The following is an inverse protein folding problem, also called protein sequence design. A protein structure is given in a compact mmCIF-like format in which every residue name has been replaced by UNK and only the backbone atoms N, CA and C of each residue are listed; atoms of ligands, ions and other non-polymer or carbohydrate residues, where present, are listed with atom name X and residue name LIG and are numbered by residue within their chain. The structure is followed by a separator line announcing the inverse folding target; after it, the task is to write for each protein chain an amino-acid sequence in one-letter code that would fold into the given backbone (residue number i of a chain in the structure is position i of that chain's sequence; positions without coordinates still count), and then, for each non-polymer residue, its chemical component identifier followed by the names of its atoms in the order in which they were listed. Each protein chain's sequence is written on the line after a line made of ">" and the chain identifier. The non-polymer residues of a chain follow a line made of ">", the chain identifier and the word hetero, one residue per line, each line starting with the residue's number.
data_IF_135297682658
#
_entry.id   IF_135297682658
#
_cell.length_a   1.000
_cell.length_b   1.000
_cell.length_c   1.000
_cell.angle_alpha   90.00
_cell.angle_beta   90.00
_cell.angle_gamma   90.00
#
_symmetry.space_group_name_H-M   'P 1'
#
loop_
_entity.id
_entity.type
_entity.pdbx_description
1 polymer ?
#
# COMPACT_ATOMS: atom_id res chain seq x y z
N UNK A 1 14.86 -20.48 47.20
CA UNK A 1 14.41 -19.42 47.76
C UNK A 1 14.63 -18.47 48.98
N UNK A 2 15.08 -18.66 50.37
CA UNK A 2 15.26 -17.92 51.10
C UNK A 2 16.53 -17.37 51.36
N UNK A 3 17.67 -17.99 50.41
CA UNK A 3 18.76 -17.20 50.51
C UNK A 3 19.00 -16.27 49.17
N UNK A 4 18.08 -16.77 48.46
CA UNK A 4 18.07 -15.24 47.29
C UNK A 4 17.30 -13.91 47.68
N UNK A 5 16.84 -14.21 48.63
CA UNK A 5 16.03 -12.87 49.65
C UNK A 5 16.78 -12.31 50.58
N UNK A 6 17.27 -13.22 51.27
CA UNK A 6 18.35 -12.72 52.41
C UNK A 6 19.61 -11.83 51.58
N UNK A 7 20.10 -12.47 50.35
CA UNK A 7 20.98 -11.84 49.52
C UNK A 7 20.81 -10.48 49.21
N UNK A 8 19.71 -10.71 48.61
CA UNK A 8 19.04 -8.93 48.30
C UNK A 8 18.81 -8.34 49.19
N UNK A 9 17.99 -8.54 50.35
CA UNK A 9 18.04 -7.67 51.24
C UNK A 9 19.67 -7.18 51.96
N UNK A 10 20.06 -7.93 51.67
CA UNK A 10 21.54 -7.86 52.59
C UNK A 10 22.46 -6.43 51.55
N UNK A 11 22.29 -6.75 50.22
CA UNK A 11 22.82 -6.34 49.07
C UNK A 11 21.93 -4.16 49.13
N UNK A 12 20.76 -4.70 49.24
CA UNK A 12 19.75 -3.33 49.38
C UNK A 12 20.16 -2.34 50.04
N UNK A 13 20.58 -3.28 51.83
CA UNK A 13 20.83 -2.58 52.58
C UNK A 13 22.38 -1.56 52.35
N UNK A 14 23.19 -1.72 51.52
CA UNK A 14 24.30 -1.02 51.39
C UNK A 14 24.34 -0.25 50.37
N UNK A 15 25.60 1.05 50.45
CA UNK A 15 25.28 2.31 49.38
C UNK A 15 25.67 1.21 48.16
N UNK A 16 24.82 2.48 47.39
CA UNK A 16 24.24 3.30 46.60
C UNK A 16 22.59 3.26 47.34
N UNK A 17 22.06 1.98 47.16
CA UNK A 17 20.51 1.68 47.45
C UNK A 17 19.95 1.88 48.84
N UNK A 18 20.34 1.77 49.83
CA UNK A 18 20.45 2.37 51.32
C UNK A 18 18.56 2.13 51.87
N UNK A 19 18.16 0.91 50.72
CA UNK A 19 16.63 0.29 51.55
C UNK A 19 16.95 -0.21 52.39
N UNK A 20 15.99 -0.10 53.77
CA UNK A 20 16.45 -0.60 55.32
C UNK A 20 14.79 -1.65 54.82
N UNK A 21 14.76 -2.61 54.12
CA UNK A 21 13.92 -3.90 54.44
C UNK A 21 13.99 -4.96 55.21
N UNK A 22 13.27 -5.30 55.94
CA UNK A 22 13.55 -6.72 56.58
C UNK A 22 13.26 -7.94 55.48
N UNK A 23 14.16 -9.20 55.66
CA UNK A 23 13.45 -10.33 55.17
C UNK A 23 11.72 -10.11 55.26
N UNK A 24 11.13 -9.96 56.12
CA UNK A 24 9.61 -10.45 56.04
C UNK A 24 8.84 -9.35 55.69
N UNK A 25 9.48 -7.95 55.86
CA UNK A 25 9.00 -7.14 54.88
C UNK A 25 8.68 -6.49 53.21
N UNK A 26 9.97 -7.23 52.81
CA UNK A 26 10.58 -7.50 51.80
C UNK A 26 9.49 -8.85 51.15
N UNK A 27 9.62 -9.46 51.46
CA UNK A 27 8.28 -10.92 51.11
C UNK A 27 7.22 -10.72 51.22
N UNK A 28 6.64 -9.63 51.84
CA UNK A 28 5.62 -9.33 51.79
C UNK A 28 5.22 -8.13 51.00
N UNK A 29 6.09 -7.56 50.33
CA UNK A 29 5.76 -6.59 49.57
C UNK A 29 4.96 -7.36 48.05
N UNK A 30 3.92 -6.09 47.62
CA UNK A 30 2.86 -6.65 46.55
C UNK A 30 3.84 -6.45 45.68
N UNK A 31 3.12 -6.86 44.33
CA UNK A 31 3.89 -7.00 42.98
C UNK A 31 4.61 -5.88 42.10
N UNK A 32 2.88 -4.33 42.85
CA UNK A 32 3.77 -3.10 42.65
C UNK A 32 4.90 -2.43 42.91
N UNK A 33 4.73 -2.59 44.20
CA UNK A 33 5.68 -2.22 45.30
C UNK A 33 7.07 -2.83 44.80
N UNK A 34 7.14 -4.12 44.85
CA UNK A 34 8.15 -4.87 44.41
C UNK A 34 8.79 -4.75 42.91
N UNK A 35 8.11 -4.04 41.89
CA UNK A 35 8.68 -3.58 40.50
C UNK A 35 9.14 -2.06 40.94
N UNK A 36 8.46 -1.30 42.07
CA UNK A 36 9.00 0.17 42.40
C UNK A 36 10.83 0.31 42.66
N UNK A 37 10.57 -1.44 43.97
CA UNK A 37 12.24 -1.54 43.97
C UNK A 37 13.31 -1.42 43.22
N UNK A 38 12.64 -2.32 41.95
CA UNK A 38 13.56 -2.99 40.61
C UNK A 38 13.37 -1.36 40.04
N UNK A 39 12.78 -0.66 39.49
CA UNK A 39 12.80 0.43 39.43
C UNK A 39 14.06 1.25 39.85
N UNK A 40 14.18 1.63 41.11
CA UNK A 40 14.92 2.10 42.21
C UNK A 40 16.29 1.97 42.10
N UNK A 41 16.44 0.42 41.75
CA UNK A 41 17.56 0.01 41.79
C UNK A 41 17.78 0.27 40.38
N UNK A 42 17.36 0.19 39.06
CA UNK A 42 17.88 0.76 37.64
C UNK A 42 18.06 2.04 37.79
N UNK A 43 17.34 2.89 38.77
CA UNK A 43 17.28 4.35 39.06
C UNK A 43 18.80 5.04 39.08
N UNK A 44 19.40 4.02 40.26
CA UNK A 44 20.89 3.99 40.62
C UNK A 44 21.80 4.07 39.59
N UNK A 45 21.66 2.96 38.65
CA UNK A 45 22.24 2.50 37.55
C UNK A 45 22.40 3.77 36.34
N UNK A 46 21.24 4.07 35.86
CA UNK A 46 20.90 5.28 34.89
C UNK A 46 19.91 6.01 35.58
N UNK A 47 20.07 7.10 35.57
CA UNK A 47 19.06 8.30 36.19
C UNK A 47 17.49 8.51 35.05
N UNK A 48 17.89 8.11 34.09
CA UNK A 48 16.39 8.19 33.03
C UNK A 48 15.70 7.19 33.81
N UNK A 49 16.32 5.91 34.20
CA UNK A 49 15.20 4.84 34.70
C UNK A 49 14.20 5.43 35.88
N UNK A 50 14.74 6.54 36.63
CA UNK A 50 13.97 6.67 38.15
C UNK A 50 13.02 7.43 37.50
N UNK A 51 11.75 6.43 37.64
CA UNK A 51 10.20 6.81 37.08
C UNK A 51 9.17 5.79 38.39
N UNK A 52 8.37 7.06 38.51
CA UNK A 52 7.24 6.35 39.33
C UNK A 52 6.84 5.56 38.88
N UNK A 53 6.34 3.54 38.95
CA UNK A 53 5.31 3.04 38.10
C UNK A 53 4.16 3.87 38.00
N UNK A 54 3.56 4.17 39.19
CA UNK A 54 1.78 4.49 39.20
C UNK A 54 1.89 5.69 37.92
N UNK A 55 2.66 6.19 37.38
CA UNK A 55 2.58 7.48 36.54
C UNK A 55 2.81 6.46 34.74
N UNK A 56 3.19 5.36 35.04
CA UNK A 56 3.64 5.11 33.93
C UNK A 56 2.49 3.92 33.24
N UNK A 57 2.85 3.47 32.05
CA UNK A 57 1.74 2.37 31.82
C UNK A 57 2.65 1.71 31.71
N UNK A 58 1.75 0.14 31.92
CA UNK A 58 2.52 -1.18 32.24
C UNK A 58 3.94 -1.72 31.10
N UNK A 59 2.83 -1.47 29.71
CA UNK A 59 3.77 -2.18 28.78
C UNK A 59 4.59 -1.15 28.16
N UNK A 60 4.56 0.33 28.52
CA UNK A 60 5.94 0.85 28.50
C UNK A 60 6.56 0.51 29.87
N UNK A 61 6.61 0.70 30.24
CA UNK A 61 7.54 0.37 31.66
C UNK A 61 8.06 -1.46 31.34
N UNK A 62 7.32 -2.43 30.82
CA UNK A 62 7.87 -3.46 30.32
C UNK A 62 8.97 -3.61 29.52
N UNK A 63 8.94 -2.11 28.37
CA UNK A 63 9.89 -2.33 27.41
C UNK A 63 10.62 -1.81 27.96
N UNK A 64 10.66 -0.60 28.88
CA UNK A 64 12.12 0.31 29.68
C UNK A 64 13.18 -1.35 30.17
N UNK A 65 12.55 -1.75 30.97
CA UNK A 65 12.69 -2.50 31.66
C UNK A 65 13.62 -3.42 30.87
N UNK A 66 12.76 -4.35 29.92
CA UNK A 66 13.65 -4.78 28.55
C UNK A 66 14.87 -4.55 28.21
N UNK A 67 14.41 -3.20 27.36
CA UNK A 67 15.84 -2.14 27.23
C UNK A 67 17.21 -2.13 27.88
N UNK A 68 16.60 -1.64 29.06
CA UNK A 68 17.46 -1.76 29.97
C UNK A 68 18.45 -3.05 30.41
N UNK A 69 17.80 -4.41 30.54
CA UNK A 69 18.26 -5.51 31.01
C UNK A 69 19.39 -5.81 29.80
N UNK A 70 18.65 -5.95 28.40
CA UNK A 70 19.30 -6.03 27.29
C UNK A 70 20.65 -5.28 26.81
N UNK A 71 20.41 -3.96 27.63
CA UNK A 71 21.90 -2.71 27.56
C UNK A 71 22.92 -3.20 28.30
N UNK A 72 22.56 -4.12 29.77
CA UNK A 72 23.26 -4.57 31.00
C UNK A 72 23.39 -5.98 30.24
N UNK A 73 23.33 -6.66 29.05
CA UNK A 73 23.47 -8.21 29.25
C UNK A 73 22.53 -9.02 29.57
N UNK A 74 21.66 -9.12 30.11
CA UNK A 74 20.93 -10.05 31.06
C UNK A 74 20.36 -10.86 30.35
N UNK A 75 20.83 -11.86 30.55
CA UNK A 75 20.11 -13.20 29.50
C UNK A 75 19.07 -13.72 30.16
N UNK A 76 17.76 -13.31 30.35
CA UNK A 76 16.78 -14.29 31.07
C UNK A 76 16.83 -15.71 31.20
N UNK A 77 16.18 -16.68 32.24
CA UNK A 77 16.27 -18.01 32.40
C UNK A 77 15.22 -18.62 31.55
N UNK A 78 14.15 -17.92 31.37
CA UNK A 78 13.18 -18.23 30.47
C UNK A 78 13.27 -18.06 28.66
N UNK A 79 13.02 -19.40 28.35
CA UNK A 79 13.19 -19.71 26.71
C UNK A 79 12.33 -18.98 25.70
N UNK A 80 10.85 -19.11 26.85
CA UNK A 80 10.03 -17.80 25.59
C UNK A 80 10.17 -16.29 25.92
N UNK A 81 10.94 -15.38 25.58
CA UNK A 81 11.18 -13.87 25.64
C UNK A 81 9.85 -13.22 26.05
N UNK A 82 8.53 -13.72 25.56
CA UNK A 82 7.27 -13.29 25.60
C UNK A 82 6.75 -13.76 27.01
N UNK A 83 6.79 -14.68 27.73
CA UNK A 83 6.28 -15.11 28.75
C UNK A 83 7.39 -14.83 30.11
N UNK A 84 8.39 -14.31 29.47
CA UNK A 84 9.35 -13.39 30.21
C UNK A 84 8.67 -12.23 30.87
N UNK A 85 8.39 -11.59 29.40
CA UNK A 85 7.74 -10.05 29.48
C UNK A 85 6.31 -9.62 30.08
N UNK A 86 5.53 -11.24 29.72
CA UNK A 86 4.35 -11.09 30.60
C UNK A 86 4.43 -11.41 32.29
N UNK A 87 5.29 -12.20 32.87
CA UNK A 87 5.83 -12.33 34.16
C UNK A 87 6.36 -11.20 34.79
N UNK A 88 6.82 -10.65 33.62
CA UNK A 88 7.69 -9.01 34.26
C UNK A 88 6.44 -7.76 34.71
N UNK A 89 5.56 -7.66 33.96
CA UNK A 89 4.49 -6.98 33.45
C UNK A 89 3.19 -7.07 34.75
N UNK A 90 3.32 -8.56 35.23
CA UNK A 90 2.83 -8.85 36.04
C UNK A 90 3.18 -9.02 37.60
N UNK A 91 4.49 -8.33 37.63
CA UNK A 91 5.38 -8.34 38.43
C UNK A 91 5.37 -9.76 39.74
N UNK A 92 5.98 -11.03 38.96
CA UNK A 92 6.11 -11.97 39.59
C UNK A 92 7.13 -12.34 40.20
N UNK A 93 7.07 -12.58 41.91
CA UNK A 93 8.12 -12.60 42.46
C UNK A 93 9.61 -12.98 42.16
N UNK A 94 9.58 -14.09 41.85
CA UNK A 94 10.32 -14.76 41.39
C UNK A 94 11.19 -14.50 40.13
N UNK A 95 10.63 -14.18 39.25
CA UNK A 95 11.31 -13.43 38.32
C UNK A 95 11.88 -12.22 38.67
N UNK A 96 11.48 -11.12 39.10
CA UNK A 96 12.04 -9.84 39.96
C UNK A 96 12.98 -9.69 40.96
N UNK A 97 12.58 -11.15 41.75
CA UNK A 97 14.07 -11.62 42.83
C UNK A 97 15.24 -12.05 41.75
N UNK A 98 14.83 -12.60 40.70
CA UNK A 98 15.81 -13.14 39.95
C UNK A 98 16.56 -12.26 39.10
N UNK A 99 15.94 -11.23 38.60
CA UNK A 99 16.72 -9.87 38.16
C UNK A 99 17.17 -9.04 39.05
N UNK A 100 16.73 -8.92 40.36
CA UNK A 100 17.50 -8.30 41.34
C UNK A 100 18.51 -8.73 41.90
N UNK A 101 18.28 -10.12 41.89
CA UNK A 101 19.36 -11.08 42.48
C UNK A 101 20.98 -10.49 41.49
N UNK A 102 20.51 -10.90 39.92
CA UNK A 102 21.92 -10.92 39.00
C UNK A 102 22.02 -9.11 38.67
N UNK A 103 21.46 -8.20 39.03
CA UNK A 103 21.99 -6.97 39.35
C UNK A 103 22.44 -7.11 40.00
N UNK A 104 22.17 -7.03 41.11
CA UNK A 104 23.33 -6.86 43.05
C UNK A 104 24.28 -7.64 43.11
N UNK A 105 24.44 -9.11 41.91
CA UNK A 105 25.51 -9.54 42.42
C UNK A 105 26.91 -9.12 41.59
N UNK A 106 26.49 -8.27 40.75
CA UNK A 106 27.24 -7.40 39.88
C UNK A 106 27.90 -6.12 40.45
N UNK A 107 29.40 -5.85 40.55
CA UNK A 107 29.52 -4.75 40.61
C UNK A 107 28.99 -3.15 39.88
N UNK A 108 28.52 -2.41 41.01
CA UNK A 108 28.10 -1.03 40.39
C UNK A 108 28.96 -0.24 39.37
N UNK A 109 29.90 -0.10 39.54
CA UNK A 109 31.09 0.09 38.60
C UNK A 109 30.80 -0.49 37.31
N UNK A 110 30.54 -1.36 36.97
CA UNK A 110 30.83 -2.34 35.59
C UNK A 110 29.07 -2.13 35.28
N UNK A 111 27.91 -1.75 36.54
CA UNK A 111 27.08 -1.94 35.61
C UNK A 111 26.45 -0.42 35.23
N UNK A 112 27.14 0.84 35.36
CA UNK A 112 27.34 2.03 35.28
C UNK A 112 27.56 2.33 33.99
N UNK A 113 28.84 1.63 33.88
CA UNK A 113 29.82 1.58 32.58
C UNK A 113 29.19 0.81 31.53
N UNK A 114 28.51 0.06 31.47
CA UNK A 114 27.67 -0.86 30.66
C UNK A 114 26.68 0.03 30.18
N UNK A 115 25.44 0.49 31.37
CA UNK A 115 24.44 1.14 30.88
C UNK A 115 25.06 2.71 29.96
N UNK A 116 26.11 2.96 30.53
CA UNK A 116 26.66 4.32 29.81
C UNK A 116 26.94 4.25 28.26
N UNK A 117 27.76 3.09 28.49
CA UNK A 117 28.19 2.15 26.67
C UNK A 117 26.96 1.57 26.14
N UNK A 118 25.73 0.91 26.26
CA UNK A 118 24.83 0.69 25.99
C UNK A 118 24.00 1.58 25.10
N UNK A 119 24.10 3.18 25.32
CA UNK A 119 23.29 4.17 24.88
C UNK A 119 24.41 4.34 23.36
N UNK A 120 25.85 4.01 23.10
CA UNK A 120 26.45 4.35 22.01
C UNK A 120 26.34 2.64 21.63
N UNK A 121 26.64 1.72 22.06
CA UNK A 121 26.87 0.03 21.17
C UNK A 121 25.63 -0.20 20.96
N UNK A 122 24.38 -0.10 21.26
CA UNK A 122 23.58 -0.95 21.58
C UNK A 122 23.07 -0.98 19.81
N UNK A 123 23.10 -1.74 18.89
CA UNK A 123 22.63 -1.77 17.74
C UNK A 123 20.58 -1.39 17.81
N UNK A 124 20.75 -0.48 16.64
CA UNK A 124 19.60 -0.11 16.64
C UNK A 124 19.15 -1.30 15.59
N UNK A 125 18.22 -2.05 15.68
CA UNK A 125 17.29 -2.96 14.81
C UNK A 125 16.38 -1.95 13.85
N UNK A 126 16.82 -1.38 12.50
CA UNK A 126 16.54 -0.87 11.47
C UNK A 126 15.75 -1.96 10.72
N UNK A 127 14.01 -2.15 10.54
CA UNK A 127 13.45 -2.48 9.76
C UNK A 127 14.11 -2.92 8.64
N UNK A 128 13.82 -4.36 7.89
CA UNK A 128 14.90 -4.81 6.60
C UNK A 128 13.87 -3.78 5.17
N UNK A 129 12.56 -3.47 5.10
CA UNK A 129 12.02 -2.42 4.30
C UNK A 129 13.08 -0.98 4.30
N UNK A 130 13.41 -0.42 5.41
CA UNK A 130 14.24 0.58 5.26
C UNK A 130 15.81 0.86 4.78
N UNK A 131 16.30 -0.53 5.26
CA UNK A 131 17.18 -1.12 5.01
C UNK A 131 17.37 -1.26 2.95
N UNK A 132 16.55 -1.34 2.78
CA UNK A 132 15.89 -0.72 0.54
C UNK A 132 16.34 -0.09 0.20
N UNK A 133 16.61 1.00 1.11
CA UNK A 133 16.85 2.24 0.82
C UNK A 133 18.23 2.25 0.56
N UNK A 134 19.02 2.51 -0.52
CA UNK A 134 20.72 2.48 -0.13
C UNK A 134 21.71 3.51 0.45
N UNK A 135 21.08 4.83 0.37
CA UNK A 135 21.24 6.07 1.55
C UNK A 135 20.92 5.42 2.66
N UNK A 136 20.14 4.57 3.48
CA UNK A 136 20.17 4.22 4.31
C UNK A 136 20.91 3.30 5.20
N UNK A 137 21.06 2.26 4.24
CA UNK A 137 22.09 0.84 4.06
C UNK A 137 23.57 1.39 4.11
N UNK A 138 23.77 2.38 3.25
CA UNK A 138 25.43 3.34 3.75
C UNK A 138 25.87 3.89 5.04
N UNK A 139 24.51 4.26 5.23
CA UNK A 139 24.41 5.00 6.81
C UNK A 139 24.62 4.14 7.78
N UNK A 140 23.75 3.25 7.90
CA UNK A 140 24.13 1.80 8.89
C UNK A 140 25.24 1.26 8.70
N UNK A 141 25.93 0.76 7.75
CA UNK A 141 27.10 0.42 7.34
C UNK A 141 28.23 1.23 8.26
N UNK A 142 28.26 2.52 7.84
CA UNK A 142 28.87 3.60 8.49
C UNK A 142 29.03 3.62 10.23
N UNK A 143 27.54 3.78 10.47
CA UNK A 143 27.40 3.97 12.23
C UNK A 143 27.64 2.29 13.01
N UNK A 144 27.92 1.10 12.30
CA UNK A 144 28.62 -0.17 12.23
C UNK A 144 30.07 -0.28 12.68
N UNK A 145 30.47 0.15 11.24
CA UNK A 145 32.21 0.54 11.41
C UNK A 145 32.60 1.79 12.79
N UNK A 146 31.74 2.83 13.00
CA UNK A 146 31.79 3.58 13.65
C UNK A 146 32.38 2.87 15.18
N UNK A 147 31.02 2.15 15.64
CA UNK A 147 30.71 1.54 16.76
C UNK A 147 31.81 0.32 16.53
N UNK A 148 32.20 -0.28 15.84
CA UNK A 148 33.17 -1.32 16.38
C UNK A 148 34.15 -0.64 16.33
N UNK A 149 34.98 0.40 15.64
CA UNK A 149 36.04 1.21 15.93
C UNK A 149 36.21 1.79 17.05
N UNK A 150 34.96 2.28 17.82
CA UNK A 150 34.94 2.98 19.25
C UNK A 150 35.20 1.84 20.27
N UNK A 151 34.57 0.76 20.17
CA UNK A 151 34.48 -0.41 21.04
C UNK A 151 36.40 -1.01 21.14
N UNK A 152 37.17 -1.09 20.16
CA UNK A 152 38.29 -1.90 19.58
C UNK A 152 39.33 -0.40 20.68
N UNK A 153 39.06 0.95 20.47
CA UNK A 153 39.32 2.13 20.67
C UNK A 153 39.31 2.36 22.97
N UNK A 154 37.97 1.97 23.17
CA UNK A 154 37.59 1.65 24.12
C UNK A 154 38.41 0.49 25.28
N UNK A 155 39.18 -0.71 24.33
CA UNK A 155 39.20 -1.78 25.03
C UNK A 155 41.12 -1.44 24.77
N UNK A 156 41.53 -0.92 23.81
CA UNK A 156 42.70 -0.26 23.95
C UNK A 156 43.06 0.91 25.34
N UNK A 157 42.35 1.48 25.33
CA UNK A 157 42.40 2.50 26.13
C UNK A 157 42.59 1.42 27.63
N UNK A 158 41.57 0.80 28.27
CA UNK A 158 41.47 -0.16 28.86
C UNK A 158 42.19 -0.54 29.30
N UNK A 159 43.04 -1.44 27.83
CA UNK A 159 44.44 -1.81 27.90
C UNK A 159 45.36 -1.23 28.37
N UNK A 160 45.57 0.05 27.96
CA UNK A 160 46.81 1.34 28.57
C UNK A 160 46.39 1.32 30.39
N UNK A 161 45.09 1.86 30.27
CA UNK A 161 44.88 2.01 31.59
C UNK A 161 45.19 0.71 32.92
N UNK A 162 45.13 -0.47 32.45
CA UNK A 162 45.19 -1.34 33.23
C UNK A 162 46.67 -2.11 32.93
N UNK A 163 47.19 -1.53 32.23
CA UNK A 163 48.85 -1.60 32.51
C UNK A 163 49.82 -0.78 33.55
N UNK A 164 49.04 0.61 33.43
CA UNK A 164 49.50 1.35 34.74
C UNK A 164 48.71 1.41 36.18
N UNK A 165 49.48 -0.24 36.79
CA UNK A 165 48.91 -0.59 38.37
C UNK A 165 50.64 -0.51 39.11
N UNK A 166 51.53 0.81 38.86
CA UNK A 166 52.71 0.72 39.42
C UNK A 166 51.99 2.09 40.01
N UNK A 167 52.15 2.47 41.73
CA UNK A 167 51.74 3.72 42.73
C UNK A 167 51.63 4.68 42.06
N UNK A 168 50.38 5.28 42.78
CA UNK A 168 50.26 6.81 42.35
C UNK A 168 51.34 7.31 43.89
N UNK A 169 52.41 7.53 42.91
CA UNK A 169 53.72 8.43 43.77
C UNK A 169 53.36 9.96 43.75
N UNK A 170 53.95 10.63 44.62
CA UNK A 170 53.56 11.97 45.30
C UNK A 170 54.08 13.04 44.73
N UNK A 171 55.02 12.69 43.39
CA UNK A 171 56.63 13.70 43.04
C UNK A 171 55.96 14.39 41.71
N UNK A 172 56.06 15.77 41.62
CA UNK A 172 55.19 16.67 40.66
C UNK A 172 55.96 16.38 39.90
N UNK A 173 55.99 16.07 38.39
CA UNK A 173 56.68 16.00 37.16
C UNK A 173 56.60 17.44 36.62
N UNK A 174 58.79 17.79 36.42
CA UNK A 174 58.96 19.50 36.25
C UNK A 174 57.74 19.99 35.09
N UNK A 175 57.56 21.30 35.38
CA UNK A 175 56.85 21.77 34.33
C UNK A 175 56.76 22.27 33.27
N UNK A 176 57.59 21.96 32.25
CA UNK A 176 57.37 21.51 30.84
C UNK A 176 56.23 20.14 30.42
N UNK A 177 56.34 19.20 31.04
CA UNK A 177 55.70 18.24 30.49
C UNK A 177 54.24 17.97 31.06
N UNK A 178 54.10 18.74 32.47
CA UNK A 178 52.71 19.33 32.89
C UNK A 178 52.20 20.49 31.80
N UNK A 179 52.91 21.15 31.24
CA UNK A 179 51.98 22.06 30.31
C UNK A 179 51.82 21.49 28.82
N UNK A 180 52.49 20.49 28.29
CA UNK A 180 52.37 20.35 26.87
C UNK A 180 51.13 19.24 27.69
N UNK A 181 50.91 18.50 28.35
CA UNK A 181 49.77 17.79 29.09
C UNK A 181 48.29 18.75 29.20
N UNK A 182 48.71 19.74 29.78
CA UNK A 182 47.47 20.95 29.86
C UNK A 182 47.04 21.28 28.74
N UNK A 183 48.01 21.69 28.04
CA UNK A 183 47.45 22.03 26.48
C UNK A 183 47.07 20.85 25.48
N UNK A 184 47.86 19.97 25.71
CA UNK A 184 46.99 18.38 25.00
C UNK A 184 45.77 18.17 25.74
N UNK A 185 45.22 18.55 26.81
CA UNK A 185 44.01 18.14 27.55
C UNK A 185 42.98 19.43 27.35
N UNK A 186 43.22 20.77 27.53
CA UNK A 186 42.66 21.56 26.73
C UNK A 186 42.11 21.70 25.19
N UNK A 187 43.04 21.02 24.54
CA UNK A 187 42.49 20.65 23.05
C UNK A 187 41.34 19.34 22.81
N UNK A 188 41.72 18.84 23.89
CA UNK A 188 40.79 17.33 23.80
C UNK A 188 39.50 18.06 24.06
N UNK A 189 39.65 18.52 25.52
CA UNK A 189 38.20 18.84 26.03
C UNK A 189 37.87 20.08 24.90
N UNK A 190 38.33 21.03 23.91
CA UNK A 190 37.96 21.90 23.14
C UNK A 190 37.24 20.79 22.21
N UNK A 191 38.08 19.91 21.54
CA UNK A 191 37.27 18.78 20.66
C UNK A 191 36.10 18.07 20.87
N UNK A 192 35.72 17.78 22.40
CA UNK A 192 35.13 16.55 23.03
C UNK A 192 33.44 18.24 23.14
N UNK A 193 34.07 19.03 23.10
CA UNK A 193 32.71 19.92 23.06
C UNK A 193 32.11 21.11 21.59
N UNK A 194 33.22 20.76 20.99
CA UNK A 194 33.08 21.23 19.24
C UNK A 194 31.97 19.79 18.98
N UNK A 195 32.42 18.77 19.37
CA UNK A 195 31.91 17.37 18.78
C UNK A 195 30.28 17.57 18.96
N UNK A 196 30.29 17.92 21.01
CA UNK A 196 28.70 17.82 21.52
C UNK A 196 27.97 18.99 21.17
N UNK A 197 28.16 19.74 20.94
CA UNK A 197 27.64 21.12 19.49
C UNK A 197 27.17 20.66 18.32
N UNK A 198 27.85 19.81 17.70
CA UNK A 198 27.73 19.69 16.77
C UNK A 198 26.53 18.07 16.62
N UNK A 199 26.87 16.88 17.97
CA UNK A 199 25.46 16.43 18.46
C UNK A 199 23.79 17.22 18.51
N UNK A 200 24.05 18.25 19.69
CA UNK A 200 22.86 19.33 19.71
C UNK A 200 22.27 19.82 18.30
N UNK A 201 23.32 20.16 17.52
CA UNK A 201 22.56 20.61 16.31
C UNK A 201 21.43 19.48 15.49
N UNK A 202 22.47 18.47 14.81
CA UNK A 202 21.85 17.61 14.87
C UNK A 202 20.50 16.65 15.65
N UNK A 203 20.54 16.77 16.78
CA UNK A 203 19.42 16.55 17.36
C UNK A 203 18.32 17.69 17.20
N UNK A 204 18.56 18.93 16.80
CA UNK A 204 17.54 20.14 17.03
C UNK A 204 17.30 19.65 15.39
N UNK A 205 17.88 19.40 14.51
CA UNK A 205 17.29 19.13 13.21
C UNK A 205 16.47 17.67 12.70
N UNK A 206 16.76 17.06 13.27
CA UNK A 206 16.26 15.76 13.37
C UNK A 206 14.97 16.21 14.45
N UNK A 207 14.66 16.74 15.27
CA UNK A 207 13.44 17.26 15.87
C UNK A 207 12.64 18.08 14.86
N UNK A 208 13.31 19.05 14.33
CA UNK A 208 12.13 19.53 13.34
C UNK A 208 11.87 18.85 12.16
N UNK A 209 12.99 17.37 11.73
CA UNK A 209 12.08 16.45 11.16
C UNK A 209 11.10 15.92 11.34
N UNK A 210 11.00 15.34 12.72
CA UNK A 210 10.28 14.90 12.71
C UNK A 210 8.38 15.15 13.06
N UNK A 211 9.08 16.93 13.37
CA UNK A 211 7.88 17.89 13.43
C UNK A 211 6.99 17.58 12.44
N UNK A 212 7.80 18.12 11.22
CA UNK A 212 7.63 17.99 9.54
C UNK A 212 6.75 16.83 9.44
N UNK A 213 7.26 15.80 9.98
CA UNK A 213 6.51 14.62 9.49
C UNK A 213 5.38 14.60 10.45
N UNK A 214 5.05 14.14 11.34
CA UNK A 214 4.17 14.84 12.25
C UNK A 214 3.01 15.91 11.69
N UNK A 215 3.17 16.77 10.67
CA UNK A 215 2.42 17.43 9.94
C UNK A 215 2.34 16.66 8.31
N UNK A 216 2.77 16.59 7.99
CA UNK A 216 2.79 15.70 6.69
C UNK A 216 1.77 14.61 7.02
N UNK A 217 2.03 13.57 7.79
CA UNK A 217 1.08 12.66 8.81
C UNK A 217 -0.37 13.08 8.97
N UNK A 218 -0.46 14.35 9.43
CA UNK A 218 -1.90 14.77 9.34
C UNK A 218 -2.06 14.80 8.21
N UNK A 219 -1.24 15.86 7.20
CA UNK A 219 -1.90 16.10 5.71
C UNK A 219 -2.26 15.10 4.88
N UNK A 220 -2.04 13.90 5.40
CA UNK A 220 -1.92 12.98 4.63
C UNK A 220 -3.61 11.74 4.75
N UNK A 221 -3.51 12.01 6.16
CA UNK A 221 -4.99 11.78 7.11
C UNK A 221 -6.03 12.54 6.65
N UNK A 222 -5.75 13.73 6.56
CA UNK A 222 -6.82 15.19 6.16
C UNK A 222 -7.34 14.92 4.54
N UNK A 223 -5.98 14.31 3.74
CA UNK A 223 -6.86 14.27 2.53
C UNK A 223 -7.36 13.21 2.03
N UNK A 224 -7.07 11.90 2.81
CA UNK A 224 -7.48 10.71 2.62
C UNK A 224 -8.73 10.60 2.98
N UNK A 225 -9.15 11.59 4.22
CA UNK A 225 -10.79 11.95 4.95
C UNK A 225 -11.27 12.76 3.57
N UNK A 226 -10.86 13.32 3.01
CA UNK A 226 -11.60 14.19 2.17
C UNK A 226 -11.71 12.95 0.82
N UNK A 227 -10.74 12.07 0.61
CA UNK A 227 -11.03 11.52 -0.56
C UNK A 227 -12.11 10.31 -0.13
N UNK A 228 -12.35 10.05 1.31
CA UNK A 228 -13.77 8.91 1.39
C UNK A 228 -14.66 9.73 1.40
N UNK A 229 -14.70 10.72 1.41
CA UNK A 229 -15.92 11.80 1.93
C UNK A 229 -16.35 11.91 0.40
N UNK A 230 -15.11 12.44 -0.65
CA UNK A 230 -15.66 12.89 -1.91
C UNK A 230 -15.83 10.91 -2.56
N UNK A 231 -15.48 9.70 -2.00
CA UNK A 231 -16.08 8.75 -2.62
C UNK A 231 -17.34 8.32 -2.11
N UNK A 232 -17.90 8.86 -1.07
CA UNK A 232 -19.50 8.96 -0.01
C UNK A 232 -20.05 9.43 -0.83
N UNK A 233 -19.33 11.00 -1.32
CA UNK A 233 -20.37 11.81 -2.41
C UNK A 233 -20.39 11.49 -3.53
N UNK A 234 -19.64 10.62 -4.37
CA UNK A 234 -19.40 10.03 -5.77
C UNK A 234 -20.25 8.91 -5.47
N UNK A 235 -20.39 7.93 -4.75
CA UNK A 235 -21.54 7.25 -4.48
C UNK A 235 -22.86 7.61 -4.34
N UNK A 236 -23.09 8.68 -3.90
CA UNK A 236 -24.58 9.02 -3.41
C UNK A 236 -24.83 9.82 -4.67
N UNK A 237 -24.43 10.93 -5.06
CA UNK A 237 -24.86 11.44 -6.07
C UNK A 237 -24.61 10.63 -7.71
N UNK A 238 -23.86 9.63 -7.71
CA UNK A 238 -23.91 8.67 -8.81
C UNK A 238 -24.42 7.87 -8.21
N UNK A 239 -25.86 8.06 -8.20
CA UNK A 239 -26.86 6.73 -7.13
C UNK A 239 -26.32 5.59 -8.70
N UNK A 240 -25.73 4.24 -8.28
CA UNK A 240 -25.03 3.32 -9.38
C UNK A 240 -26.16 2.50 -9.02
N UNK A 241 -27.57 2.47 -8.46
CA UNK A 241 -28.49 1.42 -8.43
C UNK A 241 -29.49 2.16 -9.17
N UNK A 242 -30.20 3.24 -9.27
CA UNK A 242 -30.85 4.08 -10.31
C UNK A 242 -30.07 4.11 -11.68
N UNK A 243 -28.91 4.68 -12.10
CA UNK A 243 -27.87 3.95 -13.54
C UNK A 243 -28.05 2.73 -13.55
N UNK A 244 -27.51 1.49 -12.85
CA UNK A 244 -27.96 0.11 -13.32
C UNK A 244 -29.40 -0.07 -13.82
N UNK A 245 -30.21 0.14 -13.15
CA UNK A 245 -31.43 0.05 -13.67
C UNK A 245 -31.68 0.40 -14.75
N UNK A 246 -31.72 1.91 -14.86
CA UNK A 246 -31.81 2.76 -16.00
C UNK A 246 -31.15 1.78 -17.32
N UNK A 247 -30.16 2.02 -16.94
CA UNK A 247 -29.30 0.74 -18.15
C UNK A 247 -29.89 -0.93 -18.34
N UNK A 248 -30.58 -1.63 -17.30
CA UNK A 248 -31.56 -2.48 -17.83
C UNK A 248 -32.43 -2.42 -18.46
N UNK A 249 -33.50 -1.87 -18.11
CA UNK A 249 -34.67 -0.74 -18.83
C UNK A 249 -34.38 -0.88 -20.57
N UNK A 250 -32.97 0.18 -20.50
CA UNK A 250 -32.66 0.61 -22.04
C UNK A 250 -32.15 -0.87 -22.63
N UNK A 251 -31.17 -1.82 -22.18
CA UNK A 251 -31.10 -2.66 -22.71
C UNK A 251 -32.06 -3.95 -22.95
N UNK A 252 -33.40 -3.94 -22.39
CA UNK A 252 -34.67 -4.84 -22.58
C UNK A 252 -35.96 -4.25 -23.62
N UNK A 253 -35.51 -2.75 -23.75
CA UNK A 253 -36.28 -1.60 -24.13
C UNK A 253 -35.79 -2.01 -25.94
N UNK A 254 -34.30 -2.20 -25.76
CA UNK A 254 -33.51 -2.29 -27.16
C UNK A 254 -33.44 -3.63 -27.93
N UNK A 255 -33.76 -4.93 -26.87
CA UNK A 255 -33.84 -5.72 -27.49
C UNK A 255 -35.29 -6.28 -27.88
N UNK A 256 -36.23 -5.85 -27.34
CA UNK A 256 -37.36 -5.29 -27.85
C UNK A 256 -37.85 -4.86 -29.41
N UNK A 257 -37.00 -3.63 -29.54
CA UNK A 257 -37.02 -2.72 -30.21
C UNK A 257 -36.22 -3.66 -31.52
N UNK A 258 -35.40 -3.96 -31.44
CA UNK A 258 -34.59 -5.08 -32.30
C UNK A 258 -35.39 -5.87 -33.07
N UNK A 259 -36.14 -7.10 -31.73
CA UNK A 259 -37.15 -7.75 -32.52
C UNK A 259 -38.30 -7.57 -33.33
N UNK A 260 -39.10 -6.38 -32.93
CA UNK A 260 -39.87 -5.52 -33.85
C UNK A 260 -39.14 -4.95 -34.75
N UNK A 261 -38.07 -4.29 -35.01
CA UNK A 261 -37.31 -4.03 -36.28
C UNK A 261 -37.46 -5.53 -37.45
N UNK A 262 -36.61 -6.67 -37.02
CA UNK A 262 -36.86 -7.52 -37.71
C UNK A 262 -37.86 -8.43 -38.02
N UNK A 263 -39.06 -8.33 -36.91
CA UNK A 263 -40.39 -8.53 -37.98
C UNK A 263 -40.79 -7.53 -38.83
N UNK A 264 -40.42 -6.13 -38.49
CA UNK A 264 -40.87 -5.36 -39.74
C UNK A 264 -40.51 -5.66 -40.77
N UNK A 265 -39.25 -5.68 -40.50
CA UNK A 265 -38.11 -5.98 -42.27
C UNK A 265 -38.22 -7.10 -42.85
N UNK A 266 -38.66 -8.12 -41.92
CA UNK A 266 -39.40 -9.75 -43.07
C UNK A 266 -40.72 -9.59 -43.15
N UNK A 267 -41.41 -8.29 -42.70
CA UNK A 267 -42.80 -8.31 -43.60
C UNK A 267 -42.87 -7.49 -44.56
N UNK A 268 -42.12 -6.53 -44.55
CA UNK A 268 -41.63 -5.38 -45.58
C UNK A 268 -41.38 -6.49 -47.09
N UNK A 269 -40.03 -7.47 -46.46
CA UNK A 269 -39.63 -8.22 -47.78
C UNK A 269 -41.16 -9.03 -48.76
N UNK A 270 -41.67 -9.62 -47.21
CA UNK A 270 -42.82 -10.38 -48.11
C UNK A 270 -43.52 -9.31 -48.48
N UNK A 271 -44.05 -8.08 -47.95
CA UNK A 271 -44.89 -7.15 -49.12
C UNK A 271 -44.11 -7.11 -50.46
N UNK A 272 -42.73 -6.84 -50.10
CA UNK A 272 -42.19 -6.74 -52.07
C UNK A 272 -42.43 -7.76 -52.54
N UNK A 273 -41.89 -9.02 -51.97
CA UNK A 273 -42.08 -10.05 -52.68
C UNK A 273 -43.63 -10.28 -53.51
N UNK A 274 -44.54 -9.87 -52.76
CA UNK A 274 -46.12 -10.10 -53.36
C UNK A 274 -45.92 -9.28 -54.47
N UNK A 275 -45.80 -7.70 -54.51
CA UNK A 275 -46.08 -7.04 -55.02
C UNK A 275 -45.09 -7.40 -56.00
N UNK A 276 -43.56 -7.50 -56.08
CA UNK A 276 -43.16 -7.71 -57.60
C UNK A 276 -44.26 -9.29 -57.95
N UNK A 277 -44.42 -10.34 -57.55
CA UNK A 277 -45.24 -11.47 -57.98
C UNK A 277 -46.99 -10.69 -58.48
N UNK A 278 -47.62 -9.70 -58.18
CA UNK A 278 -48.44 -8.98 -58.96
C UNK A 278 -48.18 -8.15 -60.26
N UNK A 279 -47.17 -7.71 -59.66
CA UNK A 279 -46.46 -7.11 -60.76
C UNK A 279 -46.13 -7.73 -61.82
N UNK A 280 -45.68 -8.81 -62.12
CA UNK A 280 -44.76 -9.93 -62.95
C UNK A 280 -46.19 -10.64 -64.15
N UNK A 281 -47.13 -10.76 -62.98
CA UNK A 281 -48.62 -11.20 -63.50
C UNK A 281 -49.33 -10.20 -64.28
N UNK A 282 -49.17 -8.48 -63.69
CA UNK A 282 -49.78 -7.60 -64.48
C UNK A 282 -48.76 -7.63 -65.97
N UNK A 283 -47.52 -7.43 -66.00
CA UNK A 283 -47.04 -7.39 -66.88
C UNK A 283 -46.99 -8.56 -67.94
N UNK A 284 -47.32 -9.96 -67.71
CA UNK A 284 -47.82 -10.74 -68.78
C UNK A 284 -49.20 -10.64 -69.28
N UNK A 285 -50.14 -10.51 -68.23
CA UNK A 285 -51.68 -9.93 -68.80
C UNK A 285 -51.74 -8.98 -69.72
N UNK A 286 -50.80 -7.59 -69.68
CA UNK A 286 -50.53 -6.75 -70.51
C UNK A 286 -49.46 -6.85 -72.06
N UNK A 287 -48.75 -7.93 -71.83
CA UNK A 287 -48.37 -8.52 -72.88
C UNK A 287 -49.83 -9.51 -73.85
N UNK A 288 -50.49 -10.04 -73.19
CA UNK A 288 -51.35 -10.73 -73.76
C UNK A 288 -52.57 -10.03 -74.24
N UNK A 289 -52.92 -9.34 -74.03
CA UNK A 289 -53.86 -8.01 -73.90
C UNK A 289 -53.37 -7.24 -75.26
N UNK A 290 -51.64 -6.82 -75.33
CA UNK A 290 -51.00 -6.66 -76.66
C UNK A 290 -50.99 -7.30 -77.82
N UNK A 291 -50.62 -8.91 -77.39
CA UNK A 291 -50.90 -9.82 -78.60
C UNK A 291 -52.23 -10.29 -79.02
N UNK A 292 -53.54 -9.92 -78.28
CA UNK A 292 -54.45 -9.89 -78.74
C UNK A 292 -54.92 -8.60 -79.06
N UNK A 293 -54.69 -7.68 -78.95
CA UNK A 293 -54.61 -6.23 -80.04
C UNK A 293 -53.86 -6.67 -81.44
N UNK A 294 -52.52 -6.49 -81.41
CA UNK A 294 -52.12 -7.29 -82.58
C UNK A 294 -52.32 -8.30 -83.82
N UNK A 295 -53.22 -9.21 -82.61
CA UNK A 295 -53.72 -10.35 -83.63
C UNK A 295 -55.17 -9.94 -83.99
N UNK A 296 -56.13 -9.12 -83.15
CA UNK A 296 -57.11 -8.60 -84.31
C UNK A 296 -57.12 -7.48 -85.09
N UNK A 297 -56.03 -6.63 -84.81
CA UNK A 297 -55.29 -5.63 -86.35
C UNK A 297 -54.85 -6.67 -87.24
N UNK A 298 -54.24 -7.36 -86.90
CA UNK A 298 -53.45 -8.47 -88.34
C UNK A 298 -55.13 -9.33 -89.03
N UNK A 299 -55.73 -9.95 -88.15
CA UNK A 299 -57.07 -10.11 -88.49
C UNK A 299 -57.93 -9.17 -89.78
N UNK A 300 -58.13 -7.73 -89.16
CA UNK A 300 -58.67 -7.05 -89.46
C UNK A 300 -57.72 -7.10 -90.71
N UNK A 301 -57.02 -6.67 -91.01
CA UNK A 301 -55.61 -6.16 -92.00
C UNK A 301 -56.22 -7.65 -92.82
N UNK A 302 -56.38 -9.03 -92.51
CA UNK A 302 -56.30 -9.81 -93.69
C UNK A 302 -57.81 -9.65 -93.83
N UNK A 303 -58.90 -9.77 -93.66
CA UNK A 303 -60.38 -9.32 -93.90
C UNK A 303 -60.58 -8.36 -94.82
N UNK A 304 -59.99 -6.97 -94.55
CA UNK A 304 -59.50 -5.88 -95.61
C UNK A 304 -59.15 -6.81 -97.05
N UNK A 305 -57.85 -7.31 -96.61
CA UNK A 305 -57.18 -7.85 -98.10
C UNK A 305 -57.89 -8.76 -98.60
N UNK A 306 -58.74 -9.83 -97.91
CA UNK A 306 -59.43 -10.81 -98.84
C UNK A 306 -60.80 -9.88 -99.11
N UNK A 307 -60.92 -8.95 -98.45
CA UNK A 307 -61.98 -7.95 -99.63
C UNK A 307 -61.68 -7.45 -100.91
N UNK A 308 -60.30 -6.75 -100.91
CA UNK A 308 -59.67 -6.19 -101.92
C UNK A 308 -59.42 -6.94 -102.70
N UNK A 309 -58.79 -8.35 -102.71
CA UNK A 309 -58.80 -9.66 -103.47
C UNK A 309 -60.09 -9.74 -104.10
N UNK A 310 -60.80 -10.12 -103.47
CA UNK A 310 -62.43 -10.24 -103.98
C UNK A 310 -62.80 -9.15 -104.80
N UNK A 311 -62.50 -7.53 -104.53
CA UNK A 311 -63.13 -6.89 -105.38
C UNK A 311 -62.33 -6.46 -106.58
N UNK A 312 -60.91 -6.96 -106.53
CA UNK A 312 -59.87 -6.69 -107.75
C UNK A 312 -60.44 -8.05 -108.66
N UNK A 313 -61.00 -9.31 -108.04
CA UNK A 313 -61.11 -10.41 -108.60
C UNK A 313 -62.40 -9.60 -109.89
N UNK A 314 -63.57 -9.03 -108.88
CA UNK A 314 -64.67 -8.87 -109.59
C UNK A 314 -64.64 -7.62 -110.60
N UNK A 315 -63.55 -6.54 -110.52
CA UNK A 315 -63.10 -5.73 -110.98
C UNK A 315 -62.14 -6.45 -112.57
N UNK A 316 -61.58 -7.47 -112.44
CA UNK A 316 -61.22 -8.15 -113.24
C UNK A 316 -61.74 -9.01 -114.52
N UNK A 317 -63.23 -9.79 -113.38
CA UNK A 317 -64.24 -10.05 -114.29
C UNK A 317 -65.09 -9.18 -115.11
N UNK A 318 -65.48 -7.68 -114.52
CA UNK A 318 -65.68 -6.59 -115.23
C UNK A 318 -65.50 -6.23 -116.55
N UNK A 319 -63.98 -6.02 -116.39
CA UNK A 319 -62.76 -5.80 -117.78
C UNK A 319 -62.60 -6.93 -118.34
N UNK A 320 -63.18 -8.52 -117.87
CA UNK A 320 -63.06 -9.38 -119.23
C UNK A 320 -64.48 -9.15 -119.61
N UNK A 321 -65.02 -8.13 -118.84
CA UNK A 321 -66.89 -8.36 -119.88
C UNK A 321 -66.63 -7.44 -120.39
N UNK A 322 -66.09 -6.39 -119.83
CA UNK A 322 -66.30 -4.83 -120.97
C UNK A 322 -64.91 -4.83 -122.08
N UNK A 323 -64.05 -5.69 -122.36
CA UNK A 323 -62.85 -6.23 -123.37
C UNK A 323 -64.14 -7.54 -124.00
N UNK A 324 -64.83 -8.06 -123.81
CA UNK A 324 -65.46 -8.49 -124.92
C UNK A 324 -66.89 -7.73 -125.24
N UNK A 325 -67.26 -6.42 -124.50
CA UNK A 325 -67.72 -5.24 -125.35
C UNK A 325 -67.13 -4.57 -126.52
N UNK A 326 -66.45 -4.21 -126.23
CA UNK A 326 -65.02 -3.66 -127.29
C UNK A 326 -64.89 -4.36 -128.52
N UNK A 327 -65.17 -5.82 -128.57
CA UNK A 327 -65.20 -6.41 -129.65
C UNK A 327 -66.46 -7.03 -130.33
N UNK A 328 -67.49 -6.15 -130.79
CA UNK A 328 -67.83 -6.90 -131.73
C UNK A 328 -68.29 -5.65 -132.51
N UNK A 329 -68.74 -6.27 -134.21
CA UNK A 329 -68.50 -5.08 -135.13
C UNK A 329 -70.05 -5.07 -135.50
N UNK A 330 -69.92 -3.49 -136.01
CA UNK A 330 -70.44 -3.30 -137.39
C UNK A 330 -71.94 -2.76 -137.29
N UNK A 331 -72.42 -1.66 -137.98
CA UNK A 331 -73.18 -0.75 -138.92
C UNK A 331 -73.41 0.64 -138.43
N UNK A 332 -73.05 1.76 -139.51
CA UNK A 332 -71.99 1.68 -140.06
C UNK A 332 -70.99 2.46 -140.60
#
# INVERSE_FOLDING_TARGET
>A
MGDQLKFIVTELKKPPWEKNYSVISFDSLSSEQLLQVLTDVLGEIDVKNKVDIREEDPERMAVRFLSMLRGLKYRPPDVLAQNFRRRLIEGDKIVVHSVLQWILERPLGELKRRAYLAKYLVRVEIPPEALADAEVDALNKQVLYLNHAAVGFFDEAKRSLMSTDEGFSDTPPEGEALREYITSQNARSAFCKQKRAQLAALIAEVGVLVRTQEVLLAMEEDLNGNLVILGIIIFHVFDWTELRQMREKYQDLKVSYDKKKRLHDSLTAGIESEVSKVEQWNRRLGEEVRRRKTWKEKEGDREVRRRETKGVRWRETGELEDQRRIRRPGEN
#
